data_IF_123642816967
#
_entry.id   IF_123642816967
#
_cell.length_a   1.000
_cell.length_b   1.000
_cell.length_c   1.000
_cell.angle_alpha   90.00
_cell.angle_beta   90.00
_cell.angle_gamma   90.00
#
_symmetry.space_group_name_H-M   'P 1'
#
loop_
_entity.id
_entity.type
_entity.pdbx_description
1 polymer ?
#
# COMPACT_ATOMS: atom_id res chain seq x y z
N UNK A 1 4.56 18.87 6.96
CA UNK A 1 4.45 17.68 6.11
C UNK A 1 5.89 17.19 6.94
N UNK A 2 5.59 15.64 7.28
CA UNK A 2 6.63 14.91 8.28
C UNK A 2 7.03 13.96 6.97
N UNK A 3 8.57 14.68 6.33
CA UNK A 3 9.25 13.48 5.89
C UNK A 3 9.27 12.13 6.03
N UNK A 4 9.36 11.32 4.71
CA UNK A 4 9.72 10.04 5.08
C UNK A 4 11.12 9.73 6.09
N UNK A 5 11.34 9.06 7.13
CA UNK A 5 12.65 9.44 7.58
C UNK A 5 13.30 8.40 6.94
N UNK A 6 14.51 8.88 6.78
CA UNK A 6 16.10 7.94 6.19
C UNK A 6 16.37 6.98 7.32
N UNK A 7 15.54 4.89 6.87
CA UNK A 7 15.86 4.53 7.97
C UNK A 7 17.04 3.80 7.91
N UNK A 8 18.03 4.31 8.50
CA UNK A 8 19.47 3.14 8.74
C UNK A 8 18.99 1.83 8.88
N UNK A 9 17.96 1.29 9.65
CA UNK A 9 18.02 -0.14 9.50
C UNK A 9 16.63 -0.83 9.42
N UNK A 10 16.58 -2.03 9.25
CA UNK A 10 14.65 -2.67 9.07
C UNK A 10 14.40 -2.67 9.94
N UNK A 11 15.16 -3.05 11.26
CA UNK A 11 14.66 -2.38 12.61
C UNK A 11 13.87 -1.52 12.92
N UNK A 12 14.28 -0.31 12.32
CA UNK A 12 13.86 1.23 12.44
C UNK A 12 12.85 1.22 11.47
N UNK A 13 12.36 0.83 10.34
CA UNK A 13 11.33 0.84 10.06
C UNK A 13 10.36 0.54 9.98
N UNK A 14 10.79 -0.71 10.64
CA UNK A 14 9.68 -1.81 11.75
C UNK A 14 9.11 -0.79 12.48
N UNK A 15 10.02 -0.37 13.52
CA UNK A 15 9.59 0.19 14.74
C UNK A 15 8.30 1.31 14.58
N UNK A 16 8.80 2.02 13.44
CA UNK A 16 7.92 3.36 13.06
C UNK A 16 7.01 3.04 12.58
N UNK A 17 7.03 1.67 11.50
CA UNK A 17 5.62 1.02 11.12
C UNK A 17 4.26 0.84 12.13
N UNK A 18 5.09 0.19 12.66
CA UNK A 18 4.42 -0.72 14.30
C UNK A 18 3.99 0.68 15.16
N UNK A 19 4.50 1.55 15.45
CA UNK A 19 4.61 2.64 16.43
C UNK A 19 3.12 4.05 15.43
N UNK A 20 3.35 4.02 13.99
CA UNK A 20 2.72 4.30 13.54
C UNK A 20 0.91 3.94 12.83
N UNK A 21 1.12 2.49 12.30
CA UNK A 21 -0.31 1.61 11.83
C UNK A 21 -1.02 1.11 13.64
N UNK A 22 -0.61 1.80 14.29
CA UNK A 22 -1.88 1.40 15.72
C UNK A 22 -2.90 1.71 15.63
N UNK A 23 -3.57 2.42 15.04
CA UNK A 23 -5.30 3.10 15.13
C UNK A 23 -5.98 2.17 13.79
N UNK A 24 -7.20 1.59 13.93
CA UNK A 24 -7.95 1.75 12.73
C UNK A 24 -8.34 2.86 12.05
N UNK A 25 -8.17 2.96 11.06
CA UNK A 25 -8.55 4.13 10.15
C UNK A 25 -7.99 3.40 8.72
N UNK A 26 -8.27 3.86 7.54
CA UNK A 26 -8.16 3.52 6.21
C UNK A 26 -6.87 3.74 5.57
N UNK A 27 -6.48 4.79 5.98
CA UNK A 27 -4.69 5.21 5.83
C UNK A 27 -4.23 3.99 6.63
N UNK A 28 -4.59 3.67 7.93
CA UNK A 28 -3.59 2.28 8.34
C UNK A 28 -3.48 0.97 7.84
N UNK A 29 -5.28 1.16 6.90
CA UNK A 29 -4.89 -0.05 6.78
C UNK A 29 -3.84 -0.53 5.04
N UNK A 30 -4.62 1.00 4.65
CA UNK A 30 -3.68 1.20 3.13
C UNK A 30 -2.29 0.56 3.72
N UNK A 31 -1.22 1.57 4.53
CA UNK A 31 0.04 1.05 4.60
C UNK A 31 0.22 -0.38 5.10
N UNK A 32 -0.87 -0.95 5.80
CA UNK A 32 -0.49 -2.50 6.07
C UNK A 32 -0.81 -3.18 5.05
N UNK A 33 -1.62 -3.03 4.02
CA UNK A 33 -2.00 -3.54 2.52
C UNK A 33 -0.62 -3.59 1.74
N UNK A 34 -0.05 -2.43 1.64
CA UNK A 34 1.14 -1.98 0.52
C UNK A 34 2.19 -2.70 1.31
N UNK A 35 2.54 -2.48 2.76
CA UNK A 35 3.29 -3.40 3.34
C UNK A 35 3.51 -4.69 2.88
N UNK A 36 2.05 -5.15 2.97
CA UNK A 36 2.08 -6.86 2.87
C UNK A 36 2.51 -7.26 1.46
N UNK A 37 2.04 -6.63 0.51
CA UNK A 37 2.02 -6.51 -0.62
C UNK A 37 3.46 -6.16 -1.17
N UNK A 38 4.25 -5.60 -0.94
CA UNK A 38 5.55 -5.48 -0.81
C UNK A 38 6.44 -6.53 -0.54
N UNK A 39 6.57 -6.83 0.54
CA UNK A 39 7.00 -8.06 0.88
C UNK A 39 6.51 -9.57 -0.01
N UNK A 40 5.50 -9.67 -0.29
CA UNK A 40 4.74 -10.45 -1.31
C UNK A 40 5.38 -10.25 -2.51
N UNK A 41 5.27 -9.47 -3.41
CA UNK A 41 5.76 -8.77 -4.74
C UNK A 41 7.50 -9.23 -4.66
N UNK A 42 7.92 -8.93 -3.82
CA UNK A 42 9.75 -8.66 -3.38
C UNK A 42 9.97 -10.51 -3.44
N UNK A 43 9.68 -10.86 -2.13
CA UNK A 43 9.70 -12.61 -2.20
C UNK A 43 9.12 -13.29 -3.79
N UNK A 44 8.10 -12.98 -4.50
CA UNK A 44 7.33 -13.65 -5.37
C UNK A 44 8.64 -13.43 -6.65
N UNK A 45 8.87 -11.85 -6.95
CA UNK A 45 9.91 -11.43 -7.93
C UNK A 45 11.26 -12.80 -7.63
N UNK A 46 12.04 -12.46 -6.72
CA UNK A 46 13.06 -13.36 -6.20
C UNK A 46 13.07 -14.82 -6.57
N UNK A 47 11.59 -15.32 -6.51
CA UNK A 47 11.47 -16.81 -6.71
C UNK A 47 11.03 -16.79 -8.35
N UNK A 48 10.34 -16.24 -9.10
CA UNK A 48 10.45 -16.01 -10.39
C UNK A 48 12.01 -15.90 -10.98
N UNK A 49 13.01 -15.03 -10.31
CA UNK A 49 14.23 -15.24 -10.84
C UNK A 49 15.04 -16.30 -10.86
N UNK A 50 14.86 -16.85 -10.07
CA UNK A 50 15.53 -18.57 -9.56
C UNK A 50 15.75 -19.43 -10.40
N UNK A 51 13.54 -19.66 -10.14
CA UNK A 51 13.29 -20.85 -10.84
C UNK A 51 12.82 -20.98 -12.13
N UNK A 52 12.01 -19.44 -12.75
CA UNK A 52 11.40 -19.16 -13.84
C UNK A 52 12.57 -18.39 -14.68
N UNK A 53 13.40 -18.25 -14.36
CA UNK A 53 14.43 -17.10 -15.23
C UNK A 53 13.49 -15.56 -16.06
N UNK A 54 12.64 -15.28 -15.12
CA UNK A 54 11.76 -13.92 -15.62
C UNK A 54 12.10 -13.14 -14.53
N UNK A 55 11.95 -11.72 -14.85
CA UNK A 55 12.85 -10.25 -14.64
C UNK A 55 11.33 -9.59 -14.49
N UNK A 56 11.06 -8.69 -13.91
CA UNK A 56 10.44 -7.75 -13.93
C UNK A 56 10.99 -6.62 -13.47
N UNK A 57 10.91 -5.15 -14.16
CA UNK A 57 11.65 -3.84 -13.66
C UNK A 57 11.01 -3.81 -12.51
N UNK A 58 12.02 -2.50 -12.07
CA UNK A 58 11.50 -2.08 -10.35
C UNK A 58 10.42 -1.31 -10.34
N UNK A 59 10.31 -0.65 -11.67
CA UNK A 59 9.20 0.11 -11.88
C UNK A 59 7.55 -1.09 -11.89
N UNK A 60 7.35 -1.73 -12.63
CA UNK A 60 6.46 -2.81 -12.77
C UNK A 60 6.44 -3.67 -11.59
N UNK A 61 7.47 -4.20 -10.47
CA UNK A 61 6.32 -4.31 -9.41
C UNK A 61 6.36 -3.43 -8.60
N UNK A 62 6.73 -2.89 -8.34
CA UNK A 62 5.84 -1.09 -7.62
C UNK A 62 4.52 -0.93 -8.10
N UNK A 63 4.35 -0.60 -9.42
CA UNK A 63 3.16 -0.89 -10.08
C UNK A 63 2.07 -2.00 -9.65
N UNK A 64 2.71 -3.29 -9.31
CA UNK A 64 1.56 -4.20 -9.18
C UNK A 64 1.73 -4.44 -7.89
N UNK A 65 2.45 -3.86 -7.05
CA UNK A 65 2.29 -3.58 -5.09
C UNK A 65 1.28 -2.40 -5.10
N UNK A 66 1.64 -1.42 -5.77
CA UNK A 66 0.35 -0.06 -5.88
C UNK A 66 -1.21 -0.33 -6.34
N UNK A 67 -1.34 -1.59 -7.00
CA UNK A 67 -2.54 -1.80 -7.54
C UNK A 67 -3.32 -3.34 -6.67
N UNK A 68 -2.26 -4.04 -6.35
CA UNK A 68 -2.74 -4.89 -5.38
C UNK A 68 -2.81 -4.61 -4.06
N UNK A 69 -2.89 -3.42 -3.39
CA UNK A 69 -2.54 -2.31 -2.13
C UNK A 69 -3.91 -1.88 -2.01
N UNK A 70 -3.95 -1.03 -3.79
CA UNK A 70 -5.11 -0.02 -3.74
C UNK A 70 -6.77 -1.16 -3.86
N UNK A 71 -6.89 -2.11 -4.90
CA UNK A 71 -7.85 -3.11 -4.65
C UNK A 71 -8.64 -3.77 -3.49
N UNK A 72 -7.41 -3.99 -2.77
CA UNK A 72 -7.61 -4.36 -1.30
C UNK A 72 -8.44 -3.60 -0.11
N UNK A 73 -7.72 -2.41 -0.50
CA UNK A 73 -8.46 -1.21 0.10
C UNK A 73 -9.70 -0.84 -0.27
N UNK A 74 -9.91 -0.98 -1.44
CA UNK A 74 -11.18 -0.27 -2.09
C UNK A 74 -12.11 -1.70 -1.83
N UNK A 75 -11.90 -2.81 -1.56
CA UNK A 75 -12.64 -4.07 -1.47
C UNK A 75 -12.96 -3.97 -0.04
N UNK A 76 -11.97 -3.63 1.18
CA UNK A 76 -12.25 -3.05 2.71
C UNK A 76 -13.13 -1.56 2.97
N UNK A 77 -12.99 -0.88 2.01
CA UNK A 77 -13.54 0.74 2.24
C UNK A 77 -15.18 0.67 1.63
N UNK A 78 -16.01 -0.47 1.82
CA UNK A 78 -17.60 -0.14 1.31
C UNK A 78 -18.13 1.15 2.77
N UNK A 79 -18.95 1.63 1.88
CA UNK A 79 -19.36 2.53 2.02
C UNK A 79 -19.65 3.81 3.71
N UNK A 80 -18.77 3.33 4.26
CA UNK A 80 -18.29 3.54 5.91
C UNK A 80 -17.42 4.59 6.31
N UNK A 81 -17.63 6.00 5.63
CA UNK A 81 -16.96 7.29 6.37
C UNK A 81 -15.69 7.18 7.07
N UNK A 82 -14.65 7.05 5.87
CA UNK A 82 -13.80 6.96 6.28
C UNK A 82 -12.55 8.59 6.28
N UNK A 83 -11.70 9.13 6.89
CA UNK A 83 -10.84 10.00 6.23
C UNK A 83 -10.01 9.69 5.91
N UNK A 84 -9.53 9.68 4.48
CA UNK A 84 -8.52 9.17 4.30
C UNK A 84 -8.30 11.02 3.49
N UNK A 85 -7.12 11.45 3.93
CA UNK A 85 -6.72 12.46 3.14
C UNK A 85 -6.45 12.52 1.84
N UNK A 86 -7.01 13.44 1.61
CA UNK A 86 -7.48 13.57 0.04
C UNK A 86 -6.51 13.63 -0.48
N UNK A 87 -4.99 14.35 0.16
CA UNK A 87 -4.17 14.21 -0.75
C UNK A 87 -3.33 12.54 -1.33
N UNK A 88 -3.58 11.54 -0.08
CA UNK A 88 -3.32 10.47 -0.40
C UNK A 88 -4.17 9.65 -1.02
N UNK A 89 -5.18 10.25 -0.80
CA UNK A 89 -6.45 9.58 -2.16
C UNK A 89 -5.71 9.83 -3.74
N UNK A 90 -5.79 10.84 -3.84
CA UNK A 90 -5.02 11.31 -5.39
C UNK A 90 -3.89 10.70 -5.49
N UNK A 91 -2.91 10.32 -4.48
CA UNK A 91 -1.78 10.14 -5.00
C UNK A 91 -1.42 8.44 -5.20
N UNK A 92 -2.93 7.95 -4.42
CA UNK A 92 -2.69 6.45 -5.22
C UNK A 92 -3.64 6.19 -6.13
N UNK A 93 -4.66 6.96 -6.54
CA UNK A 93 -5.85 6.96 -7.46
C UNK A 93 -6.25 6.70 -6.87
N UNK A 94 -7.19 6.98 -5.70
CA UNK A 94 -8.47 6.52 -4.76
C UNK A 94 -9.57 7.46 -4.95
N UNK A 95 -8.98 8.62 -5.53
CA UNK A 95 -9.77 9.49 -5.28
C UNK A 95 -11.31 9.87 -6.30
N UNK A 96 -11.33 9.56 -6.97
CA UNK A 96 -12.35 9.24 -7.90
C UNK A 96 -13.74 7.83 -7.61
N UNK A 97 -12.98 6.84 -6.84
CA UNK A 97 -13.57 5.82 -5.91
C UNK A 97 -14.21 6.10 -4.62
N UNK A 98 -13.51 6.90 -4.16
CA UNK A 98 -14.15 7.50 -2.87
C UNK A 98 -14.59 8.41 -2.64
N UNK A 99 -15.48 9.51 -3.92
CA UNK A 99 -16.13 10.34 -3.81
C UNK A 99 -17.40 9.60 -5.24
N UNK A 100 -17.23 8.52 -5.36
CA UNK A 100 -18.37 7.93 -5.57
C UNK A 100 -19.63 7.49 -5.21
N UNK A 101 -20.71 8.38 -5.45
CA UNK A 101 -22.15 8.09 -4.47
C UNK A 101 -22.51 6.64 -4.24
N UNK A 102 -22.87 5.92 -3.40
CA UNK A 102 -22.89 4.34 -3.68
C UNK A 102 -24.17 4.50 -4.57
N UNK A 103 -23.76 3.78 -5.76
CA UNK A 103 -25.31 3.43 -6.95
C UNK A 103 -25.98 1.74 -5.93
N UNK A 104 -26.97 1.89 -5.11
CA UNK A 104 -27.35 1.29 -4.16
C UNK A 104 -28.31 0.60 -5.43
#
# INVERSE_FOLDING_TARGET
MAGIPLFCSWQGLLAWLVKRIRRKSLYCALIKLAWNATMYHVWRERNNRIYRQQFKSVSQIVNDILFDARNKVLAFAAPKSSSLPMSIAVQWGLAEVLKSPVQS
#
